data_IF_960405168580
#
_entry.id   IF_960405168580
#
_cell.length_a   1.000
_cell.length_b   1.000
_cell.length_c   1.000
_cell.angle_alpha   90.00
_cell.angle_beta   90.00
_cell.angle_gamma   90.00
#
_symmetry.space_group_name_H-M   'P 1'
#
loop_
_entity.id
_entity.type
_entity.pdbx_description
1 polymer ?
#
# COMPACT_ATOMS: atom_id res chain seq x y z
N UNK A 1 6.53 3.01 -40.33
CA UNK A 1 5.83 4.27 -40.20
C UNK A 1 4.90 4.54 -38.37
N UNK A 2 5.25 5.74 -38.08
CA UNK A 2 5.33 5.91 -36.58
C UNK A 2 3.56 6.44 -36.31
N UNK A 3 3.45 6.24 -34.75
CA UNK A 3 2.01 6.36 -34.34
C UNK A 3 2.03 7.96 -34.10
N UNK A 4 0.72 8.51 -35.33
CA UNK A 4 0.35 9.78 -35.33
C UNK A 4 -0.43 10.41 -34.81
N UNK A 5 -0.29 11.38 -33.54
CA UNK A 5 -1.82 11.83 -32.74
C UNK A 5 -1.81 12.92 -32.67
N UNK A 6 -3.16 13.30 -33.50
CA UNK A 6 -4.13 14.62 -33.73
C UNK A 6 -4.46 15.07 -32.19
N UNK A 7 -4.68 14.44 -31.48
CA UNK A 7 -4.95 15.37 -29.94
C UNK A 7 -4.17 14.51 -28.70
N UNK A 8 -3.48 15.25 -28.21
CA UNK A 8 -2.72 14.61 -26.80
C UNK A 8 -3.88 14.45 -25.74
N UNK A 9 -4.29 12.92 -26.09
CA UNK A 9 -5.08 12.66 -24.81
C UNK A 9 -4.42 11.89 -23.55
N UNK A 10 -3.52 12.72 -22.48
CA UNK A 10 -2.91 11.91 -21.52
C UNK A 10 -3.45 11.15 -20.47
N UNK A 11 -4.76 11.26 -20.24
CA UNK A 11 -5.35 10.20 -19.47
C UNK A 11 -5.56 9.25 -19.80
N UNK A 12 -6.25 8.67 -21.11
CA UNK A 12 -6.36 8.31 -21.72
C UNK A 12 -4.80 7.16 -22.35
N UNK A 13 -3.93 7.87 -22.61
CA UNK A 13 -2.87 7.20 -22.88
C UNK A 13 -2.41 6.59 -21.72
N UNK A 14 -2.35 7.12 -20.78
CA UNK A 14 -2.02 6.69 -19.17
C UNK A 14 -2.95 5.46 -18.70
N UNK A 15 -4.41 5.34 -19.59
CA UNK A 15 -4.74 4.41 -19.03
C UNK A 15 -4.55 2.97 -20.49
N UNK A 16 -3.98 2.90 -21.38
CA UNK A 16 -3.51 2.00 -22.04
C UNK A 16 -2.53 1.68 -21.96
N UNK A 17 -1.57 2.22 -21.14
CA UNK A 17 -0.60 2.20 -21.18
C UNK A 17 -0.06 1.19 -19.12
N UNK A 18 -1.43 1.59 -18.56
CA UNK A 18 -1.62 0.76 -17.19
C UNK A 18 -1.85 -0.86 -17.78
N UNK A 19 -2.66 -0.66 -19.01
CA UNK A 19 -3.26 -1.99 -19.61
C UNK A 19 -2.06 -3.00 -19.43
N UNK A 20 -1.81 -2.18 -20.85
CA UNK A 20 -0.37 -2.86 -21.26
C UNK A 20 0.70 -3.37 -20.30
N UNK A 21 1.28 -2.63 -19.30
CA UNK A 21 1.65 -3.08 -18.13
C UNK A 21 1.36 -4.05 -17.66
N UNK A 22 -0.18 -4.20 -17.35
CA UNK A 22 -0.63 -5.34 -16.32
C UNK A 22 -0.84 -6.62 -17.29
N UNK A 23 -0.90 -6.19 -18.83
CA UNK A 23 -1.49 -7.88 -19.64
C UNK A 23 0.04 -8.41 -19.55
N UNK A 24 0.76 -7.63 -19.16
CA UNK A 24 2.25 -8.11 -19.87
C UNK A 24 2.97 -8.22 -18.80
N UNK A 25 2.16 -8.11 -17.15
CA UNK A 25 2.94 -8.63 -16.11
C UNK A 25 4.52 -7.68 -16.13
N UNK A 26 4.48 -6.47 -16.47
CA UNK A 26 6.05 -5.18 -16.65
C UNK A 26 6.93 -5.09 -15.26
N UNK A 27 5.70 -5.30 -14.51
CA UNK A 27 6.20 -4.58 -12.86
C UNK A 27 6.92 -5.95 -13.08
N UNK A 28 6.52 -7.36 -12.40
CA UNK A 28 7.00 -8.55 -12.28
C UNK A 28 8.53 -8.79 -13.18
N UNK A 29 8.53 -8.65 -14.57
CA UNK A 29 9.54 -8.73 -15.24
C UNK A 29 10.33 -7.97 -15.04
N UNK A 30 9.87 -6.88 -14.43
CA UNK A 30 11.31 -5.47 -14.23
C UNK A 30 11.97 -6.23 -12.99
N UNK A 31 11.60 -7.06 -11.96
CA UNK A 31 12.20 -7.44 -10.70
C UNK A 31 12.97 -9.18 -11.24
N UNK A 32 12.14 -9.52 -11.95
CA UNK A 32 12.43 -11.04 -12.13
C UNK A 32 14.19 -11.28 -13.06
N UNK A 33 13.84 -10.48 -14.16
CA UNK A 33 14.84 -10.20 -15.61
C UNK A 33 16.03 -9.71 -14.77
N UNK A 34 16.40 -8.75 -13.57
CA UNK A 34 17.30 -8.88 -12.82
C UNK A 34 17.93 -9.62 -11.82
N UNK A 35 19.66 -9.11 -11.89
CA UNK A 35 19.79 -10.30 -11.41
C UNK A 35 19.81 -10.16 -9.29
N UNK A 36 19.80 -11.27 -9.03
CA UNK A 36 19.95 -11.40 -7.09
C UNK A 36 20.91 -10.64 -6.46
N UNK A 37 22.37 -11.12 -7.48
CA UNK A 37 23.34 -10.58 -6.86
C UNK A 37 23.84 -9.31 -6.71
N UNK A 38 22.58 -8.46 -7.11
CA UNK A 38 22.74 -6.67 -6.77
C UNK A 38 21.28 -6.19 -6.10
N UNK A 39 20.95 -6.55 -4.95
CA UNK A 39 19.83 -6.30 -4.52
C UNK A 39 19.39 -4.98 -4.35
N UNK A 40 18.71 -3.85 -4.41
CA UNK A 40 18.35 -2.87 -3.67
C UNK A 40 16.97 -2.94 -3.01
N UNK A 41 17.51 -3.09 -1.71
CA UNK A 41 15.87 -2.84 -0.93
C UNK A 41 15.86 -1.67 -0.83
N UNK A 42 14.18 -1.79 -0.74
CA UNK A 42 13.37 -0.64 -0.48
C UNK A 42 12.06 -1.01 0.57
N UNK A 43 12.32 0.03 1.65
CA UNK A 43 10.88 0.06 2.70
C UNK A 43 9.92 0.65 2.52
N UNK A 44 8.56 0.57 2.33
CA UNK A 44 7.89 1.01 1.86
C UNK A 44 7.04 1.81 3.51
N UNK A 45 6.94 2.75 3.99
CA UNK A 45 6.38 3.04 5.27
C UNK A 45 4.78 3.44 5.24
N UNK A 46 4.36 1.94 5.94
CA UNK A 46 2.95 1.98 5.65
C UNK A 46 1.64 2.70 5.80
N UNK A 47 1.05 2.76 5.09
CA UNK A 47 0.42 3.77 5.51
C UNK A 47 -0.89 3.57 6.98
N UNK A 48 -1.54 3.66 7.20
CA UNK A 48 -2.98 3.31 8.06
C UNK A 48 -4.04 3.62 7.16
N UNK A 49 -4.77 2.49 6.60
CA UNK A 49 -5.84 2.73 5.81
C UNK A 49 -7.60 3.19 7.07
N UNK A 50 -7.31 3.61 7.67
CA UNK A 50 -8.09 4.06 8.19
C UNK A 50 -8.84 5.75 7.96
N UNK A 51 -8.32 6.19 6.17
CA UNK A 51 -8.79 7.28 5.79
C UNK A 51 -8.81 7.27 4.40
N UNK A 52 -8.87 7.95 3.39
CA UNK A 52 -8.96 8.62 2.13
C UNK A 52 -7.77 9.02 2.02
N UNK A 53 -6.69 8.23 0.81
CA UNK A 53 -5.34 9.19 0.50
C UNK A 53 -5.84 10.69 0.09
N UNK A 54 -4.61 11.06 0.73
CA UNK A 54 -4.50 12.83 0.24
C UNK A 54 -3.42 13.25 -0.59
N UNK A 55 -3.17 14.06 -1.28
CA UNK A 55 -1.81 14.89 -2.61
C UNK A 55 -0.54 14.22 -1.83
N UNK A 56 -0.67 14.69 -0.40
CA UNK A 56 0.80 14.31 -0.28
C UNK A 56 1.08 12.57 0.25
N UNK A 57 0.29 11.61 -0.04
CA UNK A 57 0.56 10.29 -0.07
C UNK A 57 0.68 10.15 -1.74
N UNK A 58 0.25 11.08 -2.81
CA UNK A 58 1.05 10.85 -4.18
C UNK A 58 1.98 11.33 -4.67
N UNK A 59 2.38 12.45 -3.68
CA UNK A 59 3.53 13.11 -3.81
C UNK A 59 4.98 12.45 -3.11
N UNK A 60 4.66 11.42 -1.66
CA UNK A 60 5.70 10.67 -1.23
C UNK A 60 5.56 9.16 -2.43
N UNK A 61 5.03 8.96 -2.83
CA UNK A 61 4.59 7.45 -3.21
C UNK A 61 5.56 7.83 -5.11
N UNK A 62 4.86 9.07 -5.47
CA UNK A 62 6.16 9.67 -6.71
C UNK A 62 7.66 9.29 -6.12
N UNK A 63 7.86 10.05 -5.27
CA UNK A 63 9.62 10.08 -5.07
C UNK A 63 9.96 8.63 -4.73
N UNK A 64 9.37 7.80 -4.22
CA UNK A 64 9.49 6.71 -4.05
C UNK A 64 9.76 5.99 -4.73
N UNK A 65 8.89 6.00 -5.98
CA UNK A 65 8.68 5.23 -7.00
C UNK A 65 10.14 5.42 -8.16
N UNK A 66 10.11 6.71 -8.50
CA UNK A 66 11.59 7.14 -9.06
C UNK A 66 12.77 6.60 -9.23
N UNK A 67 12.67 6.38 -7.40
CA UNK A 67 14.18 5.55 -7.29
C UNK A 67 13.77 4.49 -7.69
N UNK A 68 13.24 3.80 -7.10
CA UNK A 68 12.90 2.31 -7.83
C UNK A 68 13.17 1.99 -9.04
N UNK A 69 12.59 3.05 -9.80
CA UNK A 69 12.51 2.73 -11.14
C UNK A 69 14.02 3.04 -11.91
N UNK A 70 14.47 4.00 -11.45
CA UNK A 70 16.08 4.57 -11.22
C UNK A 70 17.40 3.14 -11.34
N UNK A 71 16.79 2.46 -9.82
CA UNK A 71 17.84 1.80 -9.47
C UNK A 71 17.82 0.13 -10.40
N UNK A 72 16.33 0.46 -10.75
CA UNK A 72 15.87 -0.69 -11.71
C UNK A 72 16.80 -0.56 -13.46
N UNK A 73 16.21 0.53 -13.69
CA UNK A 73 17.29 0.89 -15.37
C UNK A 73 18.75 0.65 -14.47
N UNK A 74 19.21 1.29 -13.77
CA UNK A 74 20.76 0.89 -13.22
C UNK A 74 20.96 -0.75 -12.93
N UNK A 75 20.58 -1.84 -13.49
CA UNK A 75 20.57 -2.84 -13.32
C UNK A 75 20.43 -3.77 -11.77
N UNK A 76 20.04 -3.05 -10.81
CA UNK A 76 19.51 -3.59 -9.50
C UNK A 76 17.96 -4.37 -9.71
N UNK A 77 18.19 -5.30 -8.53
CA UNK A 77 16.85 -6.07 -8.20
C UNK A 77 16.29 -5.56 -7.20
N UNK A 78 15.11 -4.96 -7.40
CA UNK A 78 14.58 -3.61 -6.50
C UNK A 78 12.98 -4.33 -5.87
N UNK A 79 12.73 -5.18 -5.50
CA UNK A 79 11.53 -5.50 -4.78
C UNK A 79 11.14 -4.88 -3.87
N UNK A 80 9.92 -4.83 -3.86
CA UNK A 80 8.92 -3.85 -3.41
C UNK A 80 7.50 -4.08 -2.84
N UNK A 81 7.38 -3.93 -1.74
CA UNK A 81 6.77 -4.93 -0.94
C UNK A 81 5.72 -3.41 0.39
N UNK A 82 4.50 -3.66 -0.34
CA UNK A 82 3.34 -2.63 0.60
C UNK A 82 3.22 -3.38 2.26
N UNK A 83 2.67 -2.26 2.82
CA UNK A 83 2.54 -2.86 4.19
C UNK A 83 1.69 -1.75 4.52
N UNK A 84 0.44 -2.50 5.42
CA UNK A 84 -0.78 -1.48 6.41
C UNK A 84 -0.02 -1.46 8.20
N UNK A 85 -0.31 -0.27 8.92
CA UNK A 85 -0.28 0.26 10.11
C UNK A 85 -1.43 0.07 10.68
N UNK A 86 -2.24 -1.30 11.09
CA UNK A 86 -2.93 -1.03 11.30
C UNK A 86 -3.10 -1.15 12.86
N UNK A 87 -2.46 -0.62 13.90
CA UNK A 87 -2.39 -0.55 15.63
C UNK A 87 -2.51 0.53 16.19
N UNK A 88 -3.22 0.68 17.15
CA UNK A 88 -2.95 2.52 18.09
C UNK A 88 -4.03 2.98 17.81
N UNK A 89 -3.74 4.29 18.69
CA UNK A 89 -4.79 5.23 18.81
C UNK A 89 -5.41 5.55 17.91
N UNK A 90 -4.70 5.79 16.67
CA UNK A 90 -5.46 6.59 15.40
C UNK A 90 -6.83 5.35 14.76
N UNK A 91 -6.31 3.83 15.05
CA UNK A 91 -7.55 3.04 14.43
C UNK A 91 -8.58 2.95 15.89
N UNK A 92 -8.50 2.86 17.03
CA UNK A 92 -9.04 2.88 18.20
C UNK A 92 -9.91 4.53 18.19
N UNK A 93 -9.58 5.74 18.23
CA UNK A 93 -10.07 6.53 18.48
C UNK A 93 -10.98 6.88 17.23
N UNK A 94 -11.26 6.52 16.15
CA UNK A 94 -11.59 6.19 14.53
C UNK A 94 -12.51 5.42 15.21
N UNK A 95 -12.29 3.87 15.55
CA UNK A 95 -13.77 3.10 16.08
C UNK A 95 -14.82 3.75 16.75
N UNK A 96 -14.23 3.91 18.00
CA UNK A 96 -14.79 4.82 18.93
C UNK A 96 -15.75 5.79 18.59
N UNK A 97 -15.51 6.55 17.81
CA UNK A 97 -16.29 7.80 17.56
C UNK A 97 -17.35 7.46 16.35
N UNK A 98 -16.76 5.96 15.10
CA UNK A 98 -18.24 5.28 14.70
C UNK A 98 -19.45 4.26 15.43
N UNK A 99 -18.70 4.30 16.56
CA UNK A 99 -19.51 3.11 17.63
C UNK A 99 -20.02 4.09 18.30
N UNK A 100 -19.87 5.39 18.50
CA UNK A 100 -20.08 6.40 19.46
C UNK A 100 -20.30 6.16 21.29
N UNK A 101 -19.09 5.19 20.71
CA UNK A 101 -18.53 5.11 22.78
C UNK A 101 -17.36 6.10 22.75
N UNK A 102 -16.83 5.73 24.17
CA UNK A 102 -15.48 6.06 24.44
C UNK A 102 -14.81 4.87 25.44
N UNK A 103 -13.85 5.01 25.56
CA UNK A 103 -12.67 4.25 25.92
C UNK A 103 -13.19 3.35 27.28
N UNK A 104 -14.21 4.21 28.68
CA UNK A 104 -14.97 3.73 29.46
C UNK A 104 -15.42 2.88 29.06
N UNK A 105 -16.71 2.81 28.37
CA UNK A 105 -17.75 1.52 27.80
C UNK A 105 -16.82 0.22 27.36
N UNK A 106 -15.85 0.12 27.12
CA UNK A 106 -14.77 -1.33 26.20
C UNK A 106 -14.83 -1.72 28.05
N UNK A 107 -15.20 -3.17 27.81
CA UNK A 107 -15.52 -4.19 28.73
C UNK A 107 -16.74 -4.31 29.71
N UNK A 108 -17.80 -3.18 29.32
CA UNK A 108 -19.12 -3.13 30.14
C UNK A 108 -20.02 -2.98 28.87
N UNK A 109 -20.05 -1.68 28.12
CA UNK A 109 -21.57 -2.01 27.06
C UNK A 109 -21.05 -2.76 25.77
N UNK A 110 -19.34 -2.98 25.29
CA UNK A 110 -19.55 -3.63 24.10
C UNK A 110 -17.69 -4.39 24.79
N UNK A 111 -17.75 -5.52 24.55
CA UNK A 111 -16.76 -6.17 25.04
C UNK A 111 -15.82 -6.05 24.37
N UNK A 112 -14.37 -6.47 24.34
CA UNK A 112 -13.05 -6.43 24.03
C UNK A 112 -13.04 -7.06 22.78
N UNK A 113 -13.55 -8.01 22.60
CA UNK A 113 -13.59 -8.78 21.29
C UNK A 113 -14.33 -8.30 20.19
N UNK A 114 -15.47 -7.95 20.61
CA UNK A 114 -16.16 -7.31 19.52
C UNK A 114 -15.34 -5.68 18.93
N UNK A 115 -14.98 -4.97 20.04
CA UNK A 115 -14.45 -4.09 20.17
C UNK A 115 -12.69 -3.95 19.21
N UNK A 116 -12.34 -4.84 19.63
CA UNK A 116 -10.85 -5.25 18.71
C UNK A 116 -11.43 -5.50 17.03
N UNK A 117 -12.32 -6.44 16.95
CA UNK A 117 -12.90 -6.89 15.80
C UNK A 117 -13.74 -5.91 14.56
N UNK A 118 -14.12 -4.43 15.55
CA UNK A 118 -14.52 -3.74 15.06
C UNK A 118 -13.48 -2.53 14.50
N UNK A 119 -12.54 -2.43 15.44
CA UNK A 119 -10.66 -1.91 15.02
C UNK A 119 -10.47 -2.28 13.62
N UNK A 120 -10.26 -3.73 13.35
CA UNK A 120 -9.94 -4.06 11.93
C UNK A 120 -10.78 -4.04 11.09
N UNK A 121 -12.24 -4.26 11.16
CA UNK A 121 -12.80 -3.61 9.89
C UNK A 121 -12.68 -2.34 9.74
N UNK A 122 -12.67 -1.33 10.65
CA UNK A 122 -12.11 -0.12 10.22
C UNK A 122 -11.01 0.60 9.60
N UNK A 123 -9.58 -0.43 10.03
CA UNK A 123 -8.59 -0.08 9.58
C UNK A 123 -8.42 -0.51 7.94
N UNK A 124 -8.92 -1.86 7.71
CA UNK A 124 -9.47 -2.46 6.39
C UNK A 124 -10.23 -1.42 5.24
N UNK A 125 -10.89 -0.63 6.04
CA UNK A 125 -12.52 -0.43 5.14
C UNK A 125 -11.98 0.59 3.53
N UNK A 126 -10.68 1.47 4.24
CA UNK A 126 -10.36 2.11 2.43
C UNK A 126 -9.30 1.32 1.97
N UNK A 127 -8.82 0.33 2.28
CA UNK A 127 -7.92 -0.90 1.30
C UNK A 127 -7.96 -0.18 -0.21
N UNK A 128 -9.39 -0.75 -0.36
CA UNK A 128 -9.47 -1.14 -1.98
C UNK A 128 -9.47 0.61 -2.44
N UNK A 129 -9.59 1.71 -2.13
CA UNK A 129 -9.65 2.76 -2.33
C UNK A 129 -8.18 3.62 -2.86
N UNK A 130 -7.39 3.20 -1.62
CA UNK A 130 -5.57 3.14 -1.91
C UNK A 130 -5.18 2.41 -2.73
N UNK A 131 -5.59 1.03 -3.09
CA UNK A 131 -5.35 0.18 -3.98
C UNK A 131 -5.80 0.64 -5.25
N UNK A 132 -6.49 1.15 -5.59
CA UNK A 132 -6.78 2.26 -7.08
C UNK A 132 -6.29 3.07 -6.96
N UNK A 133 -5.76 3.85 -6.34
CA UNK A 133 -4.89 5.07 -6.67
C UNK A 133 -3.69 4.15 -6.32
N UNK A 134 -3.09 3.52 -6.56
CA UNK A 134 -1.72 3.48 -6.12
C UNK A 134 -1.67 2.28 -7.71
N UNK A 135 -2.58 1.77 -8.33
CA UNK A 135 -2.61 1.05 -9.98
C UNK A 135 -2.83 2.60 -10.69
N UNK A 136 -3.71 3.50 -10.53
CA UNK A 136 -4.00 4.89 -11.74
C UNK A 136 -2.62 5.51 -11.52
N UNK A 137 -1.96 5.52 -10.54
CA UNK A 137 -0.63 6.70 -10.06
C UNK A 137 0.47 5.53 -10.91
N UNK A 138 0.55 4.35 -11.01
CA UNK A 138 1.75 3.51 -11.62
C UNK A 138 2.65 3.39 -10.86
N UNK A 139 2.36 3.30 -9.53
CA UNK A 139 3.01 3.17 -8.23
C UNK A 139 3.06 1.78 -7.95
N UNK A 140 4.70 1.06 -8.57
CA UNK A 140 5.05 -0.08 -8.46
C UNK A 140 4.89 -0.98 -6.94
N UNK A 141 4.03 -1.24 -6.81
CA UNK A 141 4.60 -2.25 -5.21
C UNK A 141 3.27 -3.56 -5.32
N UNK A 142 3.88 -4.50 -4.43
CA UNK A 142 3.18 -6.07 -4.75
C UNK A 142 2.39 -4.97 -3.16
N UNK A 143 0.67 -5.44 -3.55
CA UNK A 143 -0.29 -5.27 -2.97
C UNK A 143 -0.89 -6.53 -2.64
N UNK A 144 -0.57 -7.64 -3.41
CA UNK A 144 -0.92 -8.99 -3.20
C UNK A 144 -0.81 -9.27 -2.10
N UNK A 145 0.59 -9.04 -1.66
CA UNK A 145 1.16 -9.74 -0.11
C UNK A 145 1.85 -8.64 0.77
N UNK A 146 0.25 -7.87 1.21
CA UNK A 146 1.13 -6.88 2.24
C UNK A 146 1.77 -7.45 3.39
N UNK A 147 2.31 -6.65 4.22
CA UNK A 147 2.53 -7.13 5.58
C UNK A 147 1.31 -6.23 6.19
N UNK A 148 0.72 -6.65 7.30
CA UNK A 148 0.12 -6.47 7.93
C UNK A 148 -0.05 -6.40 9.58
N UNK A 149 0.36 -5.39 10.44
CA UNK A 149 0.52 -4.86 11.99
C UNK A 149 0.14 -6.07 12.52
N UNK A 150 -1.08 -6.32 12.59
CA UNK A 150 -2.05 -7.25 13.18
C UNK A 150 -2.26 -8.52 13.00
N UNK A 151 -1.29 -9.06 12.20
CA UNK A 151 -1.06 -10.64 11.70
C UNK A 151 -0.49 -11.02 13.08
N UNK A 152 -0.61 -12.18 13.36
CA UNK A 152 0.00 -12.90 14.24
C UNK A 152 1.97 -13.51 14.54
N UNK A 153 2.25 -13.62 12.66
CA UNK A 153 3.54 -13.83 12.36
C UNK A 153 4.30 -12.42 12.28
N UNK A 154 3.33 -11.18 11.95
CA UNK A 154 4.40 -9.79 12.80
C UNK A 154 4.53 -9.62 14.18
N UNK A 155 3.71 -9.84 14.83
CA UNK A 155 3.35 -9.72 15.95
C UNK A 155 4.93 -10.68 16.71
N UNK A 156 4.73 -11.78 16.48
CA UNK A 156 5.40 -12.98 16.88
C UNK A 156 6.91 -12.02 17.06
N UNK A 157 7.36 -11.52 15.53
CA UNK A 157 8.84 -10.84 15.29
C UNK A 157 8.48 -9.53 16.67
N UNK A 158 7.76 -8.66 16.35
CA UNK A 158 7.81 -7.74 17.82
C UNK A 158 8.01 -7.95 19.18
N UNK A 159 7.31 -9.63 19.54
CA UNK A 159 7.89 -10.25 20.33
C UNK A 159 9.16 -10.68 20.81
N UNK A 160 9.46 -11.37 19.71
CA UNK A 160 11.21 -12.02 19.61
C UNK A 160 12.05 -10.34 20.05
N UNK A 161 11.49 -9.11 19.53
CA UNK A 161 12.39 -8.06 19.46
C UNK A 161 12.74 -7.57 20.89
N UNK A 162 11.67 -7.60 21.66
CA UNK A 162 11.50 -7.28 23.23
C UNK A 162 12.18 -7.82 24.32
#
# INVERSE_FOLDING_TARGET
MYREFKTLELAKIGEEILKFWKDEMIFEKSISTRSKAKPFTFYEGPPSANGMPGIHHVMARAIKDIFCRYKTIKGYQVKRKAGWDTHGLPVELGTEKELGITKEDIGKTISIEDYNEACKKTVMRYTDVWNDLTEKMGYWVDMHDPYITYKSKYMETVWWLL
#
